data_IF_344455853671
#
_entry.id   IF_344455853671
#
_cell.length_a   1.000
_cell.length_b   1.000
_cell.length_c   1.000
_cell.angle_alpha   90.00
_cell.angle_beta   90.00
_cell.angle_gamma   90.00
#
_symmetry.space_group_name_H-M   'P 1'
#
loop_
_entity.id
_entity.type
_entity.pdbx_description
1 polymer ?
#
# COMPACT_ATOMS: atom_id res chain seq x y z
N UNK A 1 34.22 -7.33 -3.36
CA UNK A 1 33.00 -6.25 -3.60
C UNK A 1 31.96 -6.99 -3.07
N UNK A 2 31.70 -6.34 -1.58
CA UNK A 2 30.02 -7.04 -1.09
C UNK A 2 29.43 -6.42 -1.70
N UNK A 3 28.54 -6.97 -2.32
CA UNK A 3 26.89 -7.14 -3.13
C UNK A 3 26.17 -6.69 -1.91
N UNK A 4 25.83 -5.27 -2.27
CA UNK A 4 24.83 -4.51 -0.98
C UNK A 4 23.71 -4.42 -2.46
N UNK A 5 22.73 -5.29 -1.95
CA UNK A 5 21.60 -5.97 -2.43
C UNK A 5 20.54 -4.67 -2.05
N UNK A 6 21.01 -3.53 -2.34
CA UNK A 6 19.81 -2.42 -1.58
C UNK A 6 18.68 -2.41 -1.51
N UNK A 7 18.57 -3.03 -0.21
CA UNK A 7 17.20 -3.87 0.21
C UNK A 7 16.09 -2.68 -0.41
N UNK A 8 14.97 -2.66 -1.11
CA UNK A 8 14.31 -2.07 -1.19
C UNK A 8 13.54 -2.05 0.05
N UNK A 9 13.05 -0.36 0.41
CA UNK A 9 12.33 -0.68 1.91
C UNK A 9 10.47 -1.07 1.83
N UNK A 10 10.66 -2.07 2.24
CA UNK A 10 9.45 -2.50 2.99
C UNK A 10 8.50 -2.07 2.64
N UNK A 11 7.26 -2.01 1.94
CA UNK A 11 6.03 -1.23 2.43
C UNK A 11 5.44 -1.76 3.46
N UNK A 12 4.51 -1.19 3.96
CA UNK A 12 3.99 -1.57 5.32
C UNK A 12 2.55 -1.14 5.10
N UNK A 13 1.53 -2.43 5.91
CA UNK A 13 0.15 -1.91 5.90
C UNK A 13 -0.36 -1.69 7.13
N UNK A 14 -1.11 -0.32 6.94
CA UNK A 14 -1.56 0.33 8.26
C UNK A 14 -2.99 0.50 8.00
N UNK A 15 -3.83 0.39 9.01
CA UNK A 15 -4.89 0.74 8.88
C UNK A 15 -5.00 2.43 8.46
N UNK A 16 -6.31 2.48 7.57
CA UNK A 16 -6.95 4.02 7.21
C UNK A 16 -7.39 4.77 8.00
N UNK A 17 -6.76 6.53 7.68
CA UNK A 17 -7.49 7.05 8.50
C UNK A 17 -8.35 7.03 8.87
N UNK A 18 -8.64 7.62 11.27
CA UNK A 18 -9.80 7.61 11.30
C UNK A 18 -10.37 6.35 11.46
N UNK A 19 -9.39 5.38 11.28
CA UNK A 19 -10.01 3.42 11.62
C UNK A 19 -9.07 3.25 12.36
N UNK A 20 -9.91 2.21 13.51
CA UNK A 20 -8.83 1.99 14.93
C UNK A 20 -9.24 0.51 15.00
N UNK A 21 -8.26 -0.62 15.38
CA UNK A 21 -8.97 -1.97 15.65
C UNK A 21 -9.13 -1.77 17.23
N UNK A 22 -10.25 -2.43 18.21
CA UNK A 22 -10.05 -2.71 19.70
C UNK A 22 -10.47 -3.81 19.65
N UNK A 23 -9.50 -4.21 21.01
CA UNK A 23 -9.78 -5.64 21.63
C UNK A 23 -10.60 -5.41 23.07
N UNK A 24 -11.47 -6.40 23.08
CA UNK A 24 -11.83 -6.70 24.53
C UNK A 24 -11.96 -7.92 25.15
N UNK A 25 -11.87 -8.56 26.34
CA UNK A 25 -11.94 -10.00 27.07
C UNK A 25 -12.75 -10.57 26.50
N UNK A 26 -12.50 -11.95 25.59
CA UNK A 26 -13.63 -12.88 25.49
C UNK A 26 -13.60 -13.96 26.44
N UNK A 27 -14.14 -14.85 25.72
CA UNK A 27 -14.53 -15.96 26.57
C UNK A 27 -13.25 -17.13 26.25
N UNK A 28 -12.76 -17.37 27.32
CA UNK A 28 -11.76 -18.68 27.04
C UNK A 28 -10.11 -18.50 26.78
N UNK A 29 -9.84 -16.94 27.34
CA UNK A 29 -8.86 -16.70 27.18
C UNK A 29 -8.87 -15.96 25.18
N UNK A 30 -9.85 -16.00 24.62
CA UNK A 30 -9.76 -14.90 23.35
C UNK A 30 -10.12 -13.87 23.68
N UNK A 31 -9.87 -12.90 22.60
CA UNK A 31 -10.04 -11.51 22.94
C UNK A 31 -11.28 -11.22 21.81
N UNK A 32 -12.15 -9.97 21.75
CA UNK A 32 -12.99 -10.05 20.74
C UNK A 32 -12.79 -8.73 20.23
N UNK A 33 -12.42 -8.58 19.10
CA UNK A 33 -11.98 -7.57 17.94
C UNK A 33 -13.22 -6.87 17.02
N UNK A 34 -12.92 -5.38 17.40
CA UNK A 34 -13.92 -4.51 16.92
C UNK A 34 -13.03 -3.84 15.57
N UNK A 35 -13.36 -3.16 14.66
CA UNK A 35 -12.95 -1.75 14.17
C UNK A 35 -14.18 -0.98 14.03
N UNK A 36 -13.56 0.52 14.62
CA UNK A 36 -14.37 1.78 15.04
C UNK A 36 -14.04 2.97 14.19
N UNK A 37 -14.46 3.41 13.36
CA UNK A 37 -14.24 4.77 12.96
C UNK A 37 -15.43 5.55 13.94
N UNK A 38 -14.81 7.12 14.59
CA UNK A 38 -15.51 7.70 15.24
C UNK A 38 -16.48 6.55 16.25
N UNK A 39 -18.20 7.14 16.00
CA UNK A 39 -18.83 6.17 17.02
C UNK A 39 -19.93 5.01 15.74
N UNK A 40 -18.87 4.48 15.22
CA UNK A 40 -19.71 3.36 14.43
C UNK A 40 -18.32 2.39 14.60
N UNK A 41 -18.78 1.38 14.90
CA UNK A 41 -17.94 -0.03 15.30
C UNK A 41 -18.64 -1.01 14.11
N UNK A 42 -17.88 -2.02 14.19
CA UNK A 42 -17.97 -3.17 13.33
C UNK A 42 -17.47 -4.45 13.98
N UNK A 43 -18.42 -5.61 14.58
CA UNK A 43 -17.56 -6.88 15.37
C UNK A 43 -16.90 -7.47 13.92
N UNK A 44 -15.24 -7.91 14.26
CA UNK A 44 -14.55 -8.39 13.15
C UNK A 44 -14.38 -10.08 13.75
N UNK A 45 -14.89 -10.16 14.76
CA UNK A 45 -14.78 -11.74 15.49
C UNK A 45 -14.23 -11.75 17.08
N UNK A 46 -13.96 -13.28 17.34
CA UNK A 46 -13.38 -13.27 18.64
C UNK A 46 -12.18 -14.14 18.16
N UNK A 47 -10.49 -14.09 18.72
CA UNK A 47 -9.77 -14.47 18.23
C UNK A 47 -8.66 -14.71 19.71
N UNK A 48 -7.66 -15.31 18.95
CA UNK A 48 -7.01 -15.64 20.11
C UNK A 48 -6.18 -14.47 20.75
N UNK A 49 -5.32 -14.59 22.06
CA UNK A 49 -4.85 -12.82 22.84
C UNK A 49 -3.47 -12.47 21.75
N UNK A 50 -3.09 -14.06 21.20
CA UNK A 50 -1.48 -13.64 20.50
C UNK A 50 -2.35 -13.00 18.80
N UNK A 51 -3.18 -13.66 18.29
CA UNK A 51 -3.40 -13.13 17.12
C UNK A 51 -4.30 -11.63 17.32
N UNK A 52 -4.90 -11.61 18.30
CA UNK A 52 -5.38 -9.66 18.84
C UNK A 52 -4.17 -8.92 18.77
N UNK A 53 -3.50 -9.13 19.75
CA UNK A 53 -2.44 -8.33 20.12
C UNK A 53 -1.58 -7.93 18.62
N UNK A 54 -1.40 -8.95 18.38
CA UNK A 54 -0.56 -9.04 16.83
C UNK A 54 -1.78 -7.58 15.49
N UNK A 55 -2.49 -8.30 15.68
CA UNK A 55 -3.88 -7.05 14.78
C UNK A 55 -3.84 -5.86 15.09
N UNK A 56 -3.63 -5.56 16.62
CA UNK A 56 -3.59 -4.58 16.91
C UNK A 56 -2.33 -3.05 16.68
N UNK A 57 -1.36 -4.01 16.21
CA UNK A 57 -0.41 -3.55 15.46
C UNK A 57 -0.21 -2.70 14.61
N UNK A 58 -1.17 -3.26 13.72
CA UNK A 58 -1.73 -2.83 12.60
C UNK A 58 -1.62 -1.26 12.63
N UNK A 59 -2.15 -0.94 13.42
CA UNK A 59 -2.04 1.28 14.33
C UNK A 59 -0.45 1.40 13.12
N UNK A 60 0.45 1.00 13.98
CA UNK A 60 2.08 1.15 14.01
C UNK A 60 2.44 0.92 12.73
N UNK A 61 1.95 -0.15 11.82
CA UNK A 61 1.87 -0.92 10.68
C UNK A 61 3.03 -1.85 10.63
N UNK A 62 2.28 -2.99 9.54
CA UNK A 62 2.80 -4.48 9.32
C UNK A 62 3.15 -4.44 7.82
N UNK A 63 4.43 -5.31 7.92
CA UNK A 63 5.28 -5.71 6.91
C UNK A 63 4.62 -6.72 5.68
N UNK A 64 3.51 -6.78 6.14
CA UNK A 64 2.60 -7.86 5.58
C UNK A 64 2.31 -9.31 6.07
N UNK A 65 1.58 -10.29 5.32
CA UNK A 65 1.58 -11.31 5.96
C UNK A 65 2.23 -12.20 6.44
N UNK A 66 3.67 -12.24 6.16
CA UNK A 66 4.66 -13.14 6.60
C UNK A 66 4.97 -11.93 8.07
N UNK A 67 4.73 -10.84 7.85
CA UNK A 67 5.46 -10.47 9.66
C UNK A 67 4.42 -10.84 10.19
N UNK A 68 3.11 -10.15 10.14
CA UNK A 68 1.95 -10.75 10.67
C UNK A 68 1.76 -11.98 11.53
N UNK A 69 2.40 -13.22 10.72
CA UNK A 69 2.02 -14.65 10.92
C UNK A 69 3.42 -14.50 12.37
N UNK A 70 4.34 -14.35 11.89
CA UNK A 70 5.91 -14.28 12.41
C UNK A 70 5.71 -13.25 14.20
N UNK A 71 4.95 -12.56 13.97
CA UNK A 71 4.52 -11.61 15.14
C UNK A 71 3.28 -12.47 16.27
N UNK A 72 2.63 -12.86 15.60
CA UNK A 72 1.58 -14.22 16.48
C UNK A 72 2.44 -15.20 16.99
N UNK A 73 3.25 -15.79 16.18
CA UNK A 73 4.01 -17.00 16.81
C UNK A 73 4.77 -16.68 17.81
N UNK A 74 5.51 -15.06 17.83
CA UNK A 74 6.21 -14.48 18.72
C UNK A 74 5.80 -14.42 20.06
N UNK A 75 4.13 -14.06 20.54
CA UNK A 75 3.31 -13.62 21.20
C UNK A 75 2.65 -15.65 21.90
N UNK A 76 3.37 -16.24 21.34
CA UNK A 76 2.39 -17.98 21.74
C UNK A 76 1.60 -18.25 20.84
N UNK A 77 1.39 -17.57 19.99
CA UNK A 77 0.06 -17.64 18.94
C UNK A 77 0.05 -19.41 18.48
N UNK A 78 -0.81 -20.32 18.19
CA UNK A 78 -0.60 -21.18 17.19
C UNK A 78 -0.57 -21.27 15.74
N UNK A 79 -1.01 -22.42 15.39
CA UNK A 79 -1.79 -22.47 13.89
C UNK A 79 -2.94 -22.07 13.74
N UNK A 80 -3.60 -22.09 14.40
CA UNK A 80 -5.03 -21.37 14.54
C UNK A 80 -5.22 -19.85 14.63
N UNK A 81 -4.34 -19.22 15.58
CA UNK A 81 -4.56 -17.93 15.62
C UNK A 81 -3.67 -17.11 14.20
N UNK A 82 -2.89 -17.83 13.92
CA UNK A 82 -1.91 -17.25 12.65
C UNK A 82 -2.91 -17.40 11.68
N UNK A 83 -3.80 -18.66 11.71
CA UNK A 83 -5.03 -18.43 9.82
C UNK A 83 -5.94 -17.48 10.87
N UNK A 84 -6.16 -16.89 12.19
CA UNK A 84 -7.45 -16.54 12.40
C UNK A 84 -6.79 -14.53 12.20
N UNK A 85 -5.39 -14.42 12.29
CA UNK A 85 -5.15 -13.16 12.13
C UNK A 85 -4.86 -12.84 10.53
N UNK A 86 -3.92 -14.20 9.67
CA UNK A 86 -4.28 -13.96 8.70
C UNK A 86 -5.87 -13.64 7.60
N UNK A 87 -6.90 -14.35 7.91
CA UNK A 87 -8.25 -13.83 7.45
C UNK A 87 -8.86 -12.60 8.09
N UNK A 88 -8.61 -12.10 8.84
CA UNK A 88 -8.90 -10.98 9.34
C UNK A 88 -8.08 -9.89 8.75
N UNK A 89 -6.52 -9.87 8.42
CA UNK A 89 -5.61 -9.20 7.53
C UNK A 89 -6.33 -9.18 6.23
N UNK A 90 -6.97 -9.62 5.85
CA UNK A 90 -7.38 -10.08 4.19
C UNK A 90 -8.49 -9.67 3.89
N UNK A 91 -9.42 -9.50 5.03
CA UNK A 91 -10.91 -8.94 5.42
C UNK A 91 -10.43 -7.29 4.95
N UNK A 92 -9.84 -7.12 6.25
CA UNK A 92 -9.57 -5.65 6.19
C UNK A 92 -8.88 -5.01 5.27
N UNK A 93 -8.11 -5.67 4.67
CA UNK A 93 -7.54 -5.63 2.70
C UNK A 93 -8.56 -5.18 1.74
N UNK A 94 -9.53 -6.60 1.84
CA UNK A 94 -10.34 -6.43 0.73
C UNK A 94 -11.32 -5.65 0.76
N UNK A 95 -11.72 -4.95 2.54
CA UNK A 95 -12.32 -3.98 2.45
C UNK A 95 -12.20 -2.96 2.57
N UNK A 96 -10.89 -2.34 1.78
CA UNK A 96 -10.40 -1.34 1.98
C UNK A 96 -10.02 -0.56 3.13
N UNK A 97 -9.70 -0.59 4.16
CA UNK A 97 -10.04 -0.54 5.76
C UNK A 97 -8.83 -0.33 5.84
N UNK A 98 -7.70 -1.00 5.12
CA UNK A 98 -6.04 -0.85 5.21
C UNK A 98 -5.70 0.27 4.31
N UNK A 99 -4.43 0.54 4.26
CA UNK A 99 -3.51 1.68 3.14
C UNK A 99 -2.23 0.73 3.19
N UNK A 100 -1.50 0.96 2.34
CA UNK A 100 0.05 0.64 2.22
C UNK A 100 0.60 1.74 2.32
N UNK A 101 1.62 1.96 3.00
CA UNK A 101 2.68 3.02 3.26
C UNK A 101 4.04 2.63 3.13
N UNK A 102 4.59 3.74 2.23
CA UNK A 102 5.94 3.96 1.69
C UNK A 102 6.84 4.79 2.63
N UNK A 103 7.82 3.89 3.57
CA UNK A 103 8.56 4.51 4.63
C UNK A 103 10.13 4.56 4.23
N UNK A 104 11.03 5.38 4.86
CA UNK A 104 12.37 5.00 4.63
C UNK A 104 12.82 4.08 6.09
N UNK A 105 14.14 3.88 6.75
CA UNK A 105 14.42 3.22 6.94
C UNK A 105 14.26 4.43 8.34
N UNK A 106 14.25 5.58 7.78
CA UNK A 106 14.79 6.62 9.38
C UNK A 106 12.90 7.55 10.12
N UNK A 107 11.90 6.71 8.99
CA UNK A 107 11.11 7.01 9.26
C UNK A 107 9.78 8.15 8.22
N UNK A 108 10.64 8.82 6.94
CA UNK A 108 9.82 9.48 6.39
C UNK A 108 8.86 8.63 5.46
N UNK A 109 8.12 9.11 5.61
CA UNK A 109 6.81 8.52 4.78
C UNK A 109 7.11 9.73 3.36
N UNK A 110 6.94 8.44 2.46
CA UNK A 110 6.68 9.41 1.21
C UNK A 110 5.80 9.32 0.17
N UNK A 111 4.89 8.51 0.74
CA UNK A 111 3.75 8.14 0.28
C UNK A 111 2.68 7.02 0.95
N UNK A 112 1.31 7.16 0.39
CA UNK A 112 0.12 6.30 0.91
C UNK A 112 -0.27 5.70 -0.31
N UNK A 113 -0.67 4.64 -0.80
CA UNK A 113 -1.61 3.60 -1.64
C UNK A 113 -3.07 3.14 -0.78
N UNK A 114 -3.75 3.46 -1.62
CA UNK A 114 -4.75 3.74 -0.68
C UNK A 114 -6.23 2.94 -1.76
N UNK A 115 -6.98 1.69 -1.49
CA UNK A 115 -7.76 1.59 -2.29
C UNK A 115 -8.94 2.31 -2.14
N UNK A 116 -9.76 2.85 -3.12
CA UNK A 116 -11.12 3.66 -3.56
C UNK A 116 -12.04 3.02 -3.41
N UNK A 117 -12.36 1.83 -4.57
CA UNK A 117 -13.04 1.27 -4.75
C UNK A 117 -12.58 -0.69 -4.51
N UNK A 118 -13.31 -1.60 -3.75
CA UNK A 118 -13.19 -2.84 -3.69
C UNK A 118 -14.07 -3.23 -4.93
N UNK A 119 -13.51 -4.83 -5.48
CA UNK A 119 -12.55 -5.44 -4.95
C UNK A 119 -11.14 -4.74 -5.26
N UNK A 120 -10.26 -5.00 -4.03
CA UNK A 120 -8.46 -4.94 -4.19
C UNK A 120 -8.31 -5.30 -5.45
N UNK A 121 -7.71 -5.13 -6.32
CA UNK A 121 -6.77 -5.77 -7.63
C UNK A 121 -5.12 -6.02 -6.91
N UNK A 122 -4.81 -7.26 -7.41
CA UNK A 122 -3.81 -7.78 -7.08
C UNK A 122 -2.46 -6.83 -7.39
N UNK A 123 -2.34 -5.87 -6.72
CA UNK A 123 -1.22 -4.56 -7.09
C UNK A 123 0.34 -5.35 -7.26
N UNK A 124 0.89 -5.90 -8.15
CA UNK A 124 2.42 -6.39 -8.00
C UNK A 124 2.83 -6.26 -9.59
N UNK A 125 2.56 -4.68 -10.01
CA UNK A 125 4.01 -4.68 -10.96
C UNK A 125 4.32 -4.76 -10.81
N UNK A 126 5.89 -5.53 -11.76
CA UNK A 126 7.12 -5.15 -11.29
C UNK A 126 7.80 -4.28 -12.89
N UNK A 127 7.76 -3.33 -12.38
CA UNK A 127 8.41 -2.57 -13.47
C UNK A 127 9.98 -2.78 -14.17
N UNK A 128 10.11 -3.44 -15.50
CA UNK A 128 11.37 -3.74 -15.56
C UNK A 128 12.44 -2.21 -15.18
N UNK A 129 13.31 -2.63 -15.03
CA UNK A 129 14.10 -1.75 -14.13
C UNK A 129 14.89 -0.23 -15.03
N UNK A 130 14.95 -1.30 -16.66
CA UNK A 130 15.34 -0.37 -18.05
C UNK A 130 14.23 0.22 -18.90
N UNK A 131 13.01 0.08 -18.44
CA UNK A 131 11.97 0.97 -19.34
C UNK A 131 11.52 1.76 -18.99
N UNK A 132 11.32 2.62 -19.77
CA UNK A 132 11.10 3.91 -19.59
C UNK A 132 9.47 4.45 -19.46
N UNK A 133 9.52 4.70 -17.75
CA UNK A 133 8.12 4.74 -17.64
C UNK A 133 7.44 6.38 -17.66
N UNK A 134 5.83 6.42 -18.26
CA UNK A 134 5.59 7.60 -18.08
C UNK A 134 4.38 7.64 -17.50
N UNK A 135 3.24 8.82 -16.27
CA UNK A 135 2.50 9.08 -16.20
C UNK A 135 1.00 8.59 -17.44
N UNK A 136 0.44 8.27 -17.12
CA UNK A 136 -1.05 7.84 -17.77
C UNK A 136 -1.65 9.30 -18.20
N UNK A 137 -2.00 9.78 -19.36
CA UNK A 137 -2.39 11.06 -19.89
C UNK A 137 -4.14 11.30 -18.83
N UNK A 138 -4.24 10.39 -18.27
CA UNK A 138 -5.82 10.13 -16.99
C UNK A 138 -4.91 10.58 -16.13
N UNK A 139 -4.16 10.48 -15.70
CA UNK A 139 -3.44 10.71 -14.06
C UNK A 139 -3.26 12.54 -13.73
N UNK A 140 -4.25 12.83 -12.75
CA UNK A 140 -4.01 14.43 -12.30
C UNK A 140 -3.85 13.99 -10.72
N UNK A 141 -3.44 15.53 -10.43
CA UNK A 141 -3.20 15.59 -8.93
C UNK A 141 -4.25 16.35 -8.63
N UNK A 142 -5.03 15.94 -7.19
CA UNK A 142 -6.13 16.57 -6.82
C UNK A 142 -5.64 16.73 -5.47
N UNK A 143 -6.82 17.54 -4.74
CA UNK A 143 -6.08 17.46 -2.75
C UNK A 143 -7.70 16.91 -1.99
N UNK A 144 -7.08 15.57 -1.67
CA UNK A 144 -7.91 15.08 -0.49
C UNK A 144 -7.96 15.02 1.05
N UNK A 145 -8.50 15.60 1.82
CA UNK A 145 -8.82 15.83 3.03
C UNK A 145 -7.45 17.24 3.21
N UNK A 146 -6.96 17.87 2.56
CA UNK A 146 -5.85 18.84 2.47
C UNK A 146 -4.90 18.08 1.99
N UNK A 147 -4.52 17.25 1.75
CA UNK A 147 -3.37 16.21 1.09
C UNK A 147 -3.00 16.28 -0.35
N UNK A 148 -2.15 16.50 -1.05
CA UNK A 148 -1.58 15.97 -2.37
C UNK A 148 -2.25 14.49 -2.39
N UNK A 149 -2.66 14.39 -3.25
CA UNK A 149 -3.13 12.69 -3.99
C UNK A 149 -3.22 12.75 -5.60
N UNK A 150 -2.62 12.20 -6.11
CA UNK A 150 -2.49 11.05 -7.44
C UNK A 150 -3.88 10.75 -7.98
N UNK A 151 -4.71 10.21 -8.52
CA UNK A 151 -5.61 9.63 -9.14
C UNK A 151 -5.90 9.53 -10.62
N UNK A 152 -6.67 8.61 -11.31
CA UNK A 152 -6.99 8.11 -12.62
C UNK A 152 -8.89 7.88 -12.64
N UNK A 153 -9.14 8.12 -13.80
CA UNK A 153 -10.64 7.53 -13.87
C UNK A 153 -10.40 5.72 -14.28
N UNK A 154 -9.59 5.82 -14.20
CA UNK A 154 -9.44 4.24 -14.41
C UNK A 154 -7.95 3.39 -13.32
N UNK A 155 -7.84 3.87 -12.46
CA UNK A 155 -6.87 3.43 -11.42
C UNK A 155 -8.10 3.01 -10.08
N UNK A 156 -7.95 1.79 -9.67
CA UNK A 156 -8.92 1.72 -8.09
C UNK A 156 -8.22 2.25 -7.02
N UNK A 157 -6.89 2.87 -7.34
CA UNK A 157 -6.07 3.38 -6.24
C UNK A 157 -6.34 4.80 -5.77
N UNK A 158 -5.85 5.55 -5.02
CA UNK A 158 -4.78 6.98 -4.67
C UNK A 158 -3.56 6.74 -3.92
N UNK A 159 -3.38 7.57 -4.59
CA UNK A 159 -1.63 7.82 -3.96
C UNK A 159 -1.36 8.85 -3.04
N UNK A 160 -1.35 9.17 -2.05
CA UNK A 160 -0.78 10.44 -1.62
C UNK A 160 0.33 10.67 -1.65
N UNK A 161 1.16 11.64 -1.69
CA UNK A 161 2.42 12.19 -2.14
C UNK A 161 2.80 12.99 -0.33
N UNK A 162 3.23 12.52 0.36
CA UNK A 162 3.31 13.13 1.68
C UNK A 162 4.72 13.62 1.63
N UNK A 163 5.63 13.42 1.06
CA UNK A 163 6.95 14.01 0.45
C UNK A 163 7.54 15.07 -0.59
N UNK A 164 7.92 15.92 -0.13
CA UNK A 164 8.53 16.34 -1.69
C UNK A 164 9.48 15.96 -2.65
N UNK A 165 9.83 14.89 -2.40
CA UNK A 165 10.68 14.02 -3.25
C UNK A 165 9.55 13.31 -3.75
N UNK A 166 8.44 12.70 -3.64
CA UNK A 166 7.16 11.70 -4.29
C UNK A 166 6.70 12.99 -5.21
N UNK A 167 6.37 14.21 -4.75
CA UNK A 167 6.26 15.19 -5.24
C UNK A 167 7.00 16.02 -6.78
N UNK A 168 8.34 15.97 -6.21
CA UNK A 168 9.32 15.93 -7.26
C UNK A 168 9.26 14.48 -8.75
N UNK A 169 9.43 13.70 -8.28
CA UNK A 169 8.87 12.16 -8.83
C UNK A 169 7.74 12.47 -10.01
N UNK A 170 6.72 12.53 -8.92
CA UNK A 170 5.52 13.34 -10.17
C UNK A 170 5.71 14.25 -11.24
N UNK A 171 6.51 15.23 -10.98
CA UNK A 171 6.71 16.40 -11.31
C UNK A 171 7.58 15.87 -12.61
N UNK A 172 8.69 15.11 -12.29
CA UNK A 172 9.96 14.62 -13.62
C UNK A 172 9.28 13.78 -14.08
N UNK A 173 7.87 12.53 -13.94
CA UNK A 173 7.07 12.14 -14.95
C UNK A 173 6.52 12.82 -15.91
N UNK A 174 5.37 13.71 -15.58
CA UNK A 174 5.19 14.53 -16.56
C UNK A 174 5.89 15.34 -16.93
N UNK A 175 6.90 15.64 -16.79
CA UNK A 175 7.91 15.97 -18.00
C UNK A 175 8.67 15.57 -19.13
N UNK A 176 8.74 14.17 -18.98
CA UNK A 176 9.58 13.40 -19.54
C UNK A 176 9.61 11.55 -19.09
N UNK A 177 9.28 11.00 -19.65
CA UNK A 177 9.73 9.23 -19.39
C UNK A 177 11.24 9.15 -18.18
N UNK A 178 10.80 8.21 -17.04
CA UNK A 178 12.02 8.31 -16.33
C UNK A 178 11.88 6.63 -16.30
N UNK A 179 13.36 6.31 -16.52
CA UNK A 179 13.71 4.57 -15.98
C UNK A 179 14.05 4.39 -14.57
N UNK A 180 13.64 3.24 -14.17
CA UNK A 180 13.46 2.81 -12.47
C UNK A 180 14.92 2.88 -12.03
N UNK A 181 16.11 2.31 -12.99
CA UNK A 181 17.47 2.37 -12.65
C UNK A 181 18.12 3.59 -12.50
N UNK A 182 17.29 4.69 -12.95
CA UNK A 182 18.27 6.06 -13.15
C UNK A 182 17.58 6.77 -11.80
N UNK A 183 16.60 6.22 -11.21
CA UNK A 183 16.37 7.19 -9.84
C UNK A 183 17.36 5.73 -8.66
N UNK A 184 17.92 7.28 -8.18
CA UNK A 184 19.05 6.97 -6.93
C UNK A 184 18.30 6.29 -5.86
N UNK A 185 17.32 6.84 -5.12
CA UNK A 185 16.55 6.67 -4.35
C UNK A 185 15.56 5.26 -4.45
N UNK A 186 15.84 4.19 -3.56
CA UNK A 186 15.26 3.38 -3.54
C UNK A 186 13.56 3.32 -3.36
N UNK A 187 13.34 4.12 -2.54
CA UNK A 187 11.70 4.41 -2.09
C UNK A 187 11.83 5.38 -3.38
N UNK A 188 11.93 5.95 -4.24
CA UNK A 188 11.21 6.57 -5.58
C UNK A 188 10.98 5.58 -6.46
N UNK A 189 12.09 4.18 -6.66
CA UNK A 189 11.83 2.78 -7.38
C UNK A 189 10.66 1.98 -6.70
N UNK A 190 10.43 2.36 -5.65
CA UNK A 190 9.19 1.61 -5.20
C UNK A 190 7.91 2.28 -5.43
N UNK A 191 8.21 3.84 -5.24
CA UNK A 191 7.07 4.51 -5.74
C UNK A 191 6.67 4.30 -7.32
N UNK A 192 7.68 4.52 -7.90
CA UNK A 192 6.77 4.01 -9.35
C UNK A 192 6.87 2.85 -9.94
N UNK A 193 6.95 1.70 -9.06
CA UNK A 193 6.42 0.80 -9.38
C UNK A 193 4.66 0.53 -8.90
N UNK A 194 4.31 1.42 -7.11
CA UNK A 194 3.65 1.61 -7.49
C UNK A 194 2.24 1.93 -8.14
N UNK A 195 2.66 3.31 -8.97
CA UNK A 195 2.10 4.08 -10.26
C UNK A 195 1.77 3.39 -10.93
N UNK A 196 2.99 2.25 -11.53
CA UNK A 196 2.63 0.89 -12.48
C UNK A 196 1.48 0.26 -12.24
N UNK A 197 1.53 -0.41 -10.56
CA UNK A 197 0.50 -1.38 -10.41
C UNK A 197 -0.74 -0.74 -9.84
N UNK A 198 -0.64 0.42 -9.80
CA UNK A 198 -2.08 1.41 -9.82
C UNK A 198 -2.49 1.81 -11.40
N UNK A 199 -2.12 1.73 -12.76
CA UNK A 199 -2.48 2.11 -13.84
C UNK A 199 -2.39 3.80 -13.73
N UNK A 200 -1.47 4.34 -12.77
CA UNK A 200 -1.73 5.70 -12.80
C UNK A 200 -0.21 5.99 -13.91
N UNK A 201 1.04 4.88 -13.92
CA UNK A 201 1.83 5.21 -15.29
C UNK A 201 1.65 3.85 -16.10
N UNK A 202 2.74 3.85 -17.07
CA UNK A 202 2.71 2.03 -17.43
C UNK A 202 4.53 2.60 -18.67
N UNK A 203 4.79 1.84 -19.15
CA UNK A 203 6.01 1.50 -19.78
C UNK A 203 5.86 2.16 -21.22
N UNK A 204 6.55 3.14 -21.69
CA UNK A 204 6.50 3.88 -22.81
C UNK A 204 7.02 2.61 -23.71
N UNK A 205 6.21 2.52 -25.21
CA UNK A 205 6.54 2.09 -26.56
C UNK A 205 7.77 2.34 -27.00
N UNK A 206 8.24 2.06 -28.00
CA UNK A 206 9.33 2.19 -29.08
C UNK A 206 9.40 3.62 -29.67
N UNK A 207 7.66 4.20 -30.14
CA UNK A 207 7.78 5.36 -30.08
C UNK A 207 7.41 6.64 -29.15
N UNK A 208 7.57 6.09 -27.49
CA UNK A 208 7.73 6.57 -26.52
C UNK A 208 6.01 7.39 -26.56
N UNK A 209 4.92 6.66 -27.02
CA UNK A 209 3.75 6.82 -26.44
C UNK A 209 3.68 5.74 -25.58
N UNK A 210 2.28 5.82 -24.58
CA UNK A 210 1.35 4.65 -24.04
C UNK A 210 0.64 4.13 -24.74
N UNK A 211 -0.03 2.59 -24.19
CA UNK A 211 -1.12 1.89 -25.34
C UNK A 211 -2.17 3.16 -25.34
N UNK A 212 -2.51 3.59 -24.47
CA UNK A 212 -3.64 4.66 -24.36
C UNK A 212 -3.19 5.85 -25.26
N UNK A 213 -2.46 6.43 -25.81
CA UNK A 213 -2.19 7.49 -26.66
C UNK A 213 -2.66 6.95 -27.85
N UNK A 214 -2.70 5.55 -28.59
CA UNK A 214 -2.57 5.47 -29.67
C UNK A 214 -4.47 4.60 -30.05
N UNK A 215 -4.97 4.62 -28.86
CA UNK A 215 -6.21 4.22 -28.70
C UNK A 215 -7.49 4.52 -27.69
N UNK A 216 -7.66 5.66 -27.87
CA UNK A 216 -8.24 6.70 -26.27
C UNK A 216 -9.44 5.88 -25.47
N UNK A 217 -10.29 4.91 -26.34
CA UNK A 217 -11.19 4.64 -26.01
C UNK A 217 -11.38 2.99 -25.50
N UNK A 218 -9.52 2.48 -25.27
CA UNK A 218 -9.40 1.13 -25.07
C UNK A 218 -9.98 0.78 -23.73
N UNK A 219 -11.13 0.09 -23.26
CA UNK A 219 -11.44 -0.65 -22.31
C UNK A 219 -11.24 -1.67 -22.11
#
# INVERSE_FOLDING_TARGET
MTDTATHEPPSRWRLRDGLRLVAEPGADGTRRLALERGEQRWMLGDLGAAAADALLELGAGVAGADALSAAVVAGGGGAADVAGALHVFERLRTLACLMEVLEDADGTLHATREVMMPPVPAADASVRPDAPVRLSRFAFIARHEGRAVLESPWSAWRIGLESPAAGALITQLMAKPLQAERLPDPAMRRLLGWLVAAELADAVDGDGLLPEDRDPDRR
#
